data_IF_827199094348
#
_entry.id   IF_827199094348
#
_cell.length_a   1.000
_cell.length_b   1.000
_cell.length_c   1.000
_cell.angle_alpha   90.00
_cell.angle_beta   90.00
_cell.angle_gamma   90.00
#
_symmetry.space_group_name_H-M   'P 1'
#
loop_
_entity.id
_entity.type
_entity.pdbx_description
1 polymer ?
#
# COMPACT_ATOMS: atom_id res chain seq x y z
N UNK A 1 20.66 -9.09 -22.29
CA UNK A 1 19.31 -8.46 -21.89
C UNK A 1 19.94 -7.71 -20.48
N UNK A 2 19.50 -6.51 -20.39
CA UNK A 2 19.18 -5.37 -19.38
C UNK A 2 18.50 -5.62 -18.18
N UNK A 3 18.33 -6.09 -17.33
CA UNK A 3 17.67 -7.20 -16.45
C UNK A 3 16.42 -6.01 -15.56
N UNK A 4 17.12 -4.31 -15.28
CA UNK A 4 16.97 -3.34 -14.57
C UNK A 4 16.37 -2.21 -15.83
N UNK A 5 16.63 -2.79 -16.75
CA UNK A 5 16.05 -1.26 -18.21
C UNK A 5 15.20 -0.95 -17.65
N UNK A 6 13.66 -1.27 -17.34
CA UNK A 6 12.74 -0.70 -17.31
C UNK A 6 12.76 0.19 -16.19
N UNK A 7 13.25 -0.46 -14.82
CA UNK A 7 13.44 0.02 -13.47
C UNK A 7 14.06 1.48 -13.90
N UNK A 8 15.31 1.39 -14.64
CA UNK A 8 15.72 2.75 -15.09
C UNK A 8 15.47 3.87 -16.06
N UNK A 9 14.69 3.38 -16.49
CA UNK A 9 13.86 4.25 -17.32
C UNK A 9 12.52 4.69 -16.68
N UNK A 10 11.67 3.88 -15.50
CA UNK A 10 10.91 4.38 -14.36
C UNK A 10 11.76 5.70 -13.59
N UNK A 11 13.02 5.38 -13.09
CA UNK A 11 13.81 6.03 -12.08
C UNK A 11 13.96 7.52 -12.98
N UNK A 12 14.48 7.77 -14.24
CA UNK A 12 14.72 8.38 -14.89
C UNK A 12 13.23 9.69 -15.07
N UNK A 13 12.17 8.75 -15.19
CA UNK A 13 10.78 9.81 -15.38
C UNK A 13 10.65 10.19 -14.14
N UNK A 14 10.93 9.51 -12.87
CA UNK A 14 10.98 10.11 -11.54
C UNK A 14 11.45 11.48 -10.95
N UNK A 15 12.84 11.38 -11.73
CA UNK A 15 13.36 12.16 -11.29
C UNK A 15 13.88 13.40 -12.51
N UNK A 16 12.52 13.24 -13.02
CA UNK A 16 12.26 14.32 -14.40
C UNK A 16 10.92 14.98 -13.90
N UNK A 17 10.08 14.47 -14.97
CA UNK A 17 8.39 14.98 -15.10
C UNK A 17 7.32 14.38 -14.09
N UNK A 18 8.18 13.00 -13.38
CA UNK A 18 7.00 12.66 -12.42
C UNK A 18 8.11 12.92 -10.62
N UNK A 19 8.93 13.56 -10.68
CA UNK A 19 9.61 14.47 -9.51
C UNK A 19 8.75 14.63 -8.41
N UNK A 20 7.18 15.38 -8.89
CA UNK A 20 6.45 15.61 -7.71
C UNK A 20 5.81 14.28 -7.22
N UNK A 21 5.70 13.12 -8.26
CA UNK A 21 5.22 11.88 -7.41
C UNK A 21 5.86 11.50 -6.77
N UNK A 22 7.15 11.22 -7.10
CA UNK A 22 8.44 10.96 -6.42
C UNK A 22 8.45 11.49 -4.57
N UNK A 23 8.45 12.64 -5.02
CA UNK A 23 8.56 13.48 -3.61
C UNK A 23 7.04 13.01 -2.83
N UNK A 24 6.06 13.33 -2.88
CA UNK A 24 4.88 12.31 -2.32
C UNK A 24 4.73 10.97 -1.68
N UNK A 25 5.04 10.00 -2.56
CA UNK A 25 5.75 8.62 -2.03
C UNK A 25 6.44 8.64 -1.21
N UNK A 26 7.80 9.47 -1.21
CA UNK A 26 9.36 9.50 -0.40
C UNK A 26 8.62 10.10 0.86
N UNK A 27 7.68 11.32 0.83
CA UNK A 27 7.40 11.63 2.15
C UNK A 27 5.97 10.88 2.76
N UNK A 28 4.89 10.01 2.21
CA UNK A 28 4.68 8.98 2.68
C UNK A 28 5.04 7.81 3.08
N UNK A 29 6.02 7.51 2.74
CA UNK A 29 7.42 6.00 3.47
C UNK A 29 7.82 6.55 4.72
N UNK A 30 8.20 8.04 4.47
CA UNK A 30 8.83 8.50 6.07
C UNK A 30 8.03 9.19 7.02
N UNK A 31 6.81 9.80 6.62
CA UNK A 31 5.76 9.20 8.10
C UNK A 31 5.38 8.19 8.54
N UNK A 32 5.34 6.75 7.57
CA UNK A 32 5.42 5.81 8.02
C UNK A 32 6.24 5.22 8.85
N UNK A 33 7.19 5.59 8.49
CA UNK A 33 8.28 5.22 9.58
C UNK A 33 8.21 5.95 10.78
N UNK A 34 7.52 7.34 10.39
CA UNK A 34 7.83 8.36 12.05
C UNK A 34 6.15 7.29 12.67
N UNK A 35 5.31 6.49 12.19
CA UNK A 35 4.46 6.25 12.95
C UNK A 35 5.22 4.89 13.46
N UNK A 36 5.78 4.20 12.91
CA UNK A 36 6.80 3.06 13.32
C UNK A 36 7.08 3.43 14.56
N UNK A 37 8.35 4.83 14.58
CA UNK A 37 9.20 4.87 15.87
C UNK A 37 8.05 5.40 17.12
N UNK A 38 6.64 5.83 16.81
CA UNK A 38 5.76 6.61 17.67
C UNK A 38 5.27 4.76 18.65
N UNK A 39 5.05 3.99 17.61
CA UNK A 39 4.93 2.61 18.49
C UNK A 39 6.06 1.64 18.81
N UNK A 40 7.59 2.29 18.35
CA UNK A 40 8.72 1.58 19.28
C UNK A 40 8.76 1.91 20.39
N UNK A 41 8.76 3.57 20.66
CA UNK A 41 8.59 4.27 21.84
C UNK A 41 8.30 3.66 22.95
N UNK A 42 7.18 3.18 22.74
CA UNK A 42 6.10 2.53 23.86
C UNK A 42 6.35 0.84 24.15
N UNK A 43 6.97 0.54 22.80
CA UNK A 43 6.81 -1.05 22.94
C UNK A 43 6.87 -2.14 23.82
N UNK A 44 7.71 -1.48 24.53
CA UNK A 44 8.39 -2.43 25.79
C UNK A 44 6.94 -2.77 26.97
N UNK A 45 6.32 -1.22 27.17
CA UNK A 45 5.42 -1.12 27.93
C UNK A 45 3.93 -1.03 27.54
N UNK A 46 3.55 -1.53 26.22
CA UNK A 46 2.39 -1.75 25.65
C UNK A 46 2.56 -2.60 24.29
N UNK A 47 1.84 -4.07 25.02
CA UNK A 47 2.01 -5.18 23.42
C UNK A 47 1.33 -4.50 22.37
N UNK A 48 -0.19 -3.64 22.98
CA UNK A 48 -0.79 -2.84 21.78
C UNK A 48 0.07 -2.12 20.76
N UNK A 49 1.23 -1.60 21.10
CA UNK A 49 2.01 -0.88 20.43
C UNK A 49 2.95 -1.29 19.51
N UNK A 50 3.77 -2.52 20.27
CA UNK A 50 4.38 -3.42 19.59
C UNK A 50 4.03 -4.06 18.65
N UNK A 51 2.36 -4.78 18.77
CA UNK A 51 1.96 -5.52 17.73
C UNK A 51 1.36 -4.60 16.17
N UNK A 52 0.79 -3.33 17.26
CA UNK A 52 0.72 -2.27 16.18
C UNK A 52 2.03 -2.15 15.18
N UNK A 53 3.12 -1.59 15.60
CA UNK A 53 4.31 -1.46 15.23
C UNK A 53 4.88 -2.65 13.92
N UNK A 54 4.40 -3.85 14.50
CA UNK A 54 4.73 -4.86 13.58
C UNK A 54 4.14 -4.98 12.51
N UNK A 55 2.73 -4.72 12.60
CA UNK A 55 1.55 -4.73 11.48
C UNK A 55 2.42 -3.65 10.61
N UNK A 56 2.32 -2.51 10.88
CA UNK A 56 2.77 -1.26 10.09
C UNK A 56 4.14 -1.80 9.31
N UNK A 57 5.07 -1.87 9.83
CA UNK A 57 6.47 -2.26 9.53
C UNK A 57 6.07 -3.57 8.05
N UNK A 58 5.17 -4.56 8.40
CA UNK A 58 5.17 -5.81 7.51
C UNK A 58 4.33 -4.51 6.23
N UNK A 59 3.35 -4.31 6.57
CA UNK A 59 2.58 -3.51 5.72
C UNK A 59 3.12 -2.62 5.00
N UNK A 60 4.12 -2.02 5.23
CA UNK A 60 5.76 -0.57 4.42
C UNK A 60 5.84 -1.77 3.21
N UNK A 61 6.37 -3.30 3.99
CA UNK A 61 7.28 -3.74 3.16
C UNK A 61 6.80 -5.09 2.23
N UNK A 62 5.06 -4.47 1.75
CA UNK A 62 4.81 -4.71 1.05
C UNK A 62 4.10 -4.19 0.23
N UNK A 63 4.28 -2.30 0.47
CA UNK A 63 3.99 -1.73 -0.37
C UNK A 63 5.75 -1.51 -1.38
N UNK A 64 6.57 -0.97 -0.41
CA UNK A 64 7.85 -1.09 -1.09
C UNK A 64 8.27 -2.46 -1.85
N UNK A 65 7.67 -3.69 -1.69
CA UNK A 65 7.98 -4.81 -2.84
C UNK A 65 6.78 -4.10 -3.89
N UNK A 66 5.69 -3.78 -3.31
CA UNK A 66 4.83 -3.48 -4.81
C UNK A 66 4.95 -2.38 -5.26
N UNK A 67 6.08 -1.06 -4.70
CA UNK A 67 6.57 0.15 -5.22
C UNK A 67 7.81 -0.36 -6.28
N UNK A 68 8.88 -1.22 -6.02
CA UNK A 68 9.71 -1.68 -7.00
C UNK A 68 9.17 -2.08 -7.97
N UNK A 69 8.34 -3.85 -7.77
CA UNK A 69 7.60 -3.99 -9.32
C UNK A 69 6.57 -3.29 -10.26
N UNK A 70 6.00 -2.52 -9.67
CA UNK A 70 5.61 -0.79 -10.30
C UNK A 70 6.47 -0.25 -11.11
N UNK A 71 8.08 -0.43 -11.15
CA UNK A 71 9.18 0.70 -11.28
C UNK A 71 9.59 -0.54 -12.80
N UNK A 72 9.27 -1.67 -12.20
CA UNK A 72 10.02 -2.94 -13.37
C UNK A 72 8.68 -2.67 -14.18
N UNK A 73 7.64 -2.09 -14.28
CA UNK A 73 6.11 -2.27 -15.30
C UNK A 73 6.24 -3.74 -14.84
N UNK A 74 5.65 -4.39 -13.59
CA UNK A 74 4.82 -5.19 -13.46
C UNK A 74 3.69 -4.73 -12.62
N UNK A 75 3.19 -3.99 -12.56
CA UNK A 75 1.80 -3.56 -11.68
C UNK A 75 0.76 -4.17 -11.47
N UNK A 76 0.81 -5.00 -12.38
CA UNK A 76 -0.44 -6.36 -12.55
C UNK A 76 -0.12 -7.66 -11.35
N UNK A 77 1.53 -7.74 -11.49
CA UNK A 77 1.67 -9.15 -10.72
C UNK A 77 2.05 -8.20 -8.91
N UNK A 78 2.26 -6.70 -9.22
CA UNK A 78 2.43 -5.55 -7.71
C UNK A 78 0.77 -6.21 -6.80
N UNK A 79 0.19 -6.13 -7.21
CA UNK A 79 -1.53 -6.33 -6.99
C UNK A 79 -1.37 -7.83 -6.55
N UNK A 80 -0.37 -8.45 -6.43
CA UNK A 80 -0.56 -10.02 -5.63
C UNK A 80 0.26 -9.23 -4.24
N UNK A 81 0.80 -8.42 -3.73
CA UNK A 81 1.90 -7.92 -2.89
C UNK A 81 1.27 -6.63 -2.29
N UNK A 82 0.47 -6.55 -2.97
CA UNK A 82 -0.89 -5.40 -2.65
C UNK A 82 -1.76 -5.86 -1.48
N UNK A 83 -2.34 -6.93 -2.33
CA UNK A 83 -3.29 -7.75 -1.35
C UNK A 83 -2.99 -8.17 0.22
N UNK A 84 -1.90 -8.61 0.46
CA UNK A 84 -1.49 -9.14 1.94
C UNK A 84 -1.17 -7.30 2.66
N UNK A 85 -0.97 -6.60 1.64
CA UNK A 85 -0.59 -4.94 2.43
C UNK A 85 -1.94 -4.81 2.90
N UNK A 86 -3.04 -4.62 2.11
CA UNK A 86 -4.44 -4.58 2.51
C UNK A 86 -4.95 -5.12 3.73
N UNK A 87 -4.62 -6.70 4.16
CA UNK A 87 -4.66 -7.38 5.12
C UNK A 87 -4.32 -6.63 6.08
N UNK A 88 -3.03 -6.13 6.05
CA UNK A 88 -2.54 -5.36 7.57
C UNK A 88 -3.37 -4.46 7.93
N UNK A 89 -3.49 -3.39 6.78
CA UNK A 89 -4.47 -2.15 6.79
C UNK A 89 -5.61 -2.26 7.62
N UNK A 90 -6.53 -3.27 7.33
CA UNK A 90 -7.72 -4.14 8.08
C UNK A 90 -7.36 -4.30 9.71
N UNK A 91 -5.80 -5.08 10.15
CA UNK A 91 -5.62 -5.39 10.88
C UNK A 91 -4.93 -4.19 11.93
N UNK A 92 -4.49 -3.30 11.22
CA UNK A 92 -4.37 -2.22 12.07
C UNK A 92 -5.61 -2.09 12.75
N UNK A 93 -6.84 -1.49 11.76
CA UNK A 93 -8.50 -1.17 12.42
C UNK A 93 -8.56 -2.00 13.23
N UNK A 94 -8.87 -3.26 13.06
CA UNK A 94 -8.81 -4.43 13.70
C UNK A 94 -8.26 -4.47 15.33
N UNK A 95 -6.90 -4.11 15.51
CA UNK A 95 -6.40 -3.45 16.69
C UNK A 95 -7.07 -2.49 17.38
N UNK A 96 -7.38 -1.61 16.85
CA UNK A 96 -7.65 -0.49 17.51
C UNK A 96 -8.93 -0.35 17.74
N UNK A 97 -10.26 -1.57 17.20
CA UNK A 97 -11.73 -1.75 17.59
C UNK A 97 -11.87 -2.80 18.51
N UNK A 98 -11.06 -3.98 18.41
CA UNK A 98 -10.45 -4.75 19.32
C UNK A 98 -8.75 -5.13 19.90
N UNK A 99 -8.32 -4.34 21.16
CA UNK A 99 -7.51 -3.91 21.73
C UNK A 99 -6.62 -5.52 22.67
N UNK A 100 -8.36 -6.24 23.33
CA UNK A 100 -7.97 -7.53 23.58
C UNK A 100 -7.61 -8.68 22.95
N UNK A 101 -7.74 -8.43 21.38
CA UNK A 101 -6.98 -9.61 20.52
C UNK A 101 -5.76 -9.24 20.11
N UNK A 102 -5.33 -8.19 20.50
CA UNK A 102 -3.24 -8.28 20.44
C UNK A 102 -2.87 -9.40 21.52
N UNK A 103 -3.52 -10.00 22.57
CA UNK A 103 -2.73 -11.07 23.08
C UNK A 103 -3.09 -12.75 21.75
N UNK A 104 -3.83 -12.66 21.24
CA UNK A 104 -4.33 -13.41 20.25
C UNK A 104 -3.53 -13.42 18.85
N UNK A 105 -2.68 -11.97 18.98
CA UNK A 105 -1.42 -12.03 17.97
C UNK A 105 -0.41 -12.77 17.82
N UNK A 106 -0.18 -11.99 19.46
CA UNK A 106 1.17 -12.91 20.10
C UNK A 106 1.07 -14.06 19.51
N UNK A 107 0.32 -14.75 20.24
CA UNK A 107 0.73 -16.35 20.13
C UNK A 107 -0.18 -16.93 18.86
N UNK A 108 -0.27 -16.46 17.99
CA UNK A 108 -1.17 -16.85 16.44
C UNK A 108 -1.86 -17.54 16.12
N UNK A 109 -2.91 -16.86 17.39
CA UNK A 109 -4.68 -17.57 17.74
C UNK A 109 -5.72 -16.39 17.01
N UNK A 110 -4.98 -16.17 16.11
CA UNK A 110 -6.05 -14.92 15.53
C UNK A 110 -6.85 -15.12 14.38
N UNK A 111 -8.46 -14.67 14.12
CA UNK A 111 -9.15 -15.33 14.12
C UNK A 111 -8.77 -14.49 11.96
N UNK A 112 -9.17 -15.60 11.43
CA UNK A 112 -8.50 -15.58 9.56
C UNK A 112 -9.06 -14.11 9.40
N UNK A 113 -8.32 -13.61 7.99
CA UNK A 113 -8.63 -12.10 7.85
C UNK A 113 -9.85 -12.04 6.91
N UNK A 114 -10.94 -12.97 6.55
CA UNK A 114 -12.39 -12.78 6.29
C UNK A 114 -12.99 -12.60 7.57
N UNK A 115 -13.01 -13.05 8.55
CA UNK A 115 -13.53 -13.38 10.12
C UNK A 115 -13.19 -11.54 10.54
N UNK A 116 -12.52 -11.03 10.70
CA UNK A 116 -11.44 -9.90 11.03
C UNK A 116 -12.50 -8.93 10.03
N UNK A 117 -11.98 -9.02 9.10
CA UNK A 117 -12.90 -8.00 8.25
C UNK A 117 -14.33 -7.84 7.90
N UNK A 118 -14.97 -8.89 8.15
CA UNK A 118 -16.05 -8.82 8.89
C UNK A 118 -16.49 -8.11 9.85
N UNK A 119 -15.90 -8.39 11.07
CA UNK A 119 -15.73 -7.39 12.52
C UNK A 119 -15.89 -6.27 12.74
N UNK A 120 -15.18 -5.65 11.65
CA UNK A 120 -14.82 -4.40 11.50
C UNK A 120 -15.23 -3.27 10.63
N UNK A 121 -16.34 -4.31 10.12
CA UNK A 121 -17.11 -3.31 8.60
C UNK A 121 -16.00 -3.05 7.34
N UNK A 122 -15.47 -3.94 7.20
CA UNK A 122 -14.01 -3.88 6.31
C UNK A 122 -14.74 -3.02 4.91
N UNK A 123 -14.32 -2.02 4.54
CA UNK A 123 -14.30 -1.65 2.98
C UNK A 123 -14.41 -2.22 1.89
N UNK A 124 -12.79 -2.69 2.24
CA UNK A 124 -11.80 -3.46 1.06
C UNK A 124 -12.48 -4.33 0.21
N UNK A 125 -13.71 -4.94 1.01
CA UNK A 125 -13.69 -6.34 -0.42
C UNK A 125 -13.86 -6.16 -1.66
N UNK A 126 -14.45 -5.35 -2.23
CA UNK A 126 -14.03 -4.99 -3.51
C UNK A 126 -12.74 -4.94 -3.90
N UNK A 127 -11.89 -4.30 -3.41
CA UNK A 127 -10.43 -4.17 -3.73
C UNK A 127 -9.99 -5.28 -3.93
N UNK A 128 -10.14 -6.20 -2.74
CA UNK A 128 -9.78 -7.45 -2.68
C UNK A 128 -10.25 -7.98 -3.64
N UNK A 129 -11.62 -8.47 -4.14
CA UNK A 129 -12.09 -8.80 -5.36
C UNK A 129 -11.45 -8.37 -6.66
N UNK A 130 -11.19 -7.20 -6.55
CA UNK A 130 -10.63 -6.53 -7.95
C UNK A 130 -8.84 -7.27 -7.95
N UNK A 131 -8.65 -7.72 -6.98
CA UNK A 131 -7.22 -8.17 -6.73
C UNK A 131 -7.32 -9.78 -7.30
N UNK A 132 -7.88 -10.52 -6.94
CA UNK A 132 -8.37 -11.90 -7.23
C UNK A 132 -8.74 -11.95 -8.29
N UNK A 133 -9.18 -11.13 -9.37
CA UNK A 133 -9.71 -10.92 -10.64
C UNK A 133 -8.67 -10.41 -11.75
N UNK A 134 -7.91 -9.88 -11.31
CA UNK A 134 -7.41 -9.22 -12.06
C UNK A 134 -5.57 -9.28 -11.95
N UNK A 135 -4.99 -9.36 -10.72
CA UNK A 135 -3.97 -9.51 -10.50
C UNK A 135 -3.28 -10.76 -10.54
N UNK A 136 -2.09 -10.92 -11.11
CA UNK A 136 -1.50 -12.36 -11.40
C UNK A 136 -1.44 -13.29 -10.29
N UNK A 137 -2.37 -13.76 -9.41
CA UNK A 137 -2.62 -14.92 -8.84
C UNK A 137 -3.09 -16.12 -9.53
N UNK A 138 -1.98 -16.86 -10.52
CA UNK A 138 -2.09 -18.08 -10.78
C UNK A 138 -3.14 -18.48 -11.62
N UNK A 139 -3.92 -17.26 -12.21
CA UNK A 139 -5.57 -17.13 -12.56
C UNK A 139 -5.16 -16.84 -14.40
N UNK A 140 -5.69 -17.48 -14.81
CA UNK A 140 -5.72 -18.16 -16.42
C UNK A 140 -7.23 -16.86 -17.32
N UNK A 141 -7.33 -16.31 -16.09
CA UNK A 141 -8.41 -15.49 -16.89
C UNK A 141 -7.91 -14.11 -18.05
N UNK A 142 -8.66 -13.72 -18.44
CA UNK A 142 -8.02 -12.99 -19.57
C UNK A 142 -8.00 -11.30 -18.79
N UNK A 143 -8.24 -11.09 -17.92
CA UNK A 143 -7.70 -9.77 -17.43
C UNK A 143 -6.70 -9.79 -16.60
N UNK A 144 -5.93 -10.74 -16.02
CA UNK A 144 -4.98 -11.14 -15.17
C UNK A 144 -3.64 -11.64 -16.48
N UNK A 145 -4.22 -12.29 -17.68
CA UNK A 145 -2.64 -12.58 -18.74
C UNK A 145 -2.98 -11.18 -19.92
N UNK A 146 -3.49 -10.91 -20.00
CA UNK A 146 -3.68 -9.50 -21.28
C UNK A 146 -2.39 -8.65 -20.89
N UNK A 147 -1.99 -8.62 -20.50
CA UNK A 147 -0.40 -7.79 -20.37
C UNK A 147 0.40 -8.57 -21.03
N UNK A 148 0.54 -9.71 -20.82
CA UNK A 148 1.98 -10.49 -21.56
C UNK A 148 1.54 -10.82 -22.68
N UNK A 149 0.53 -10.54 -23.82
CA UNK A 149 0.67 -10.05 -24.83
C UNK A 149 0.82 -9.09 -25.48
N UNK A 150 1.13 -9.32 -26.75
CA UNK A 150 1.70 -8.40 -27.63
C UNK A 150 0.55 -7.99 -28.61
N UNK A 151 -0.15 -6.28 -28.67
CA UNK A 151 -1.09 -6.20 -29.34
C UNK A 151 -1.56 -7.12 -30.20
N UNK A 152 -3.13 -6.88 -30.50
CA UNK A 152 -3.51 -7.89 -31.24
C UNK A 152 -2.72 -9.56 -31.57
N UNK A 153 -2.14 -9.82 -30.77
CA UNK A 153 -1.01 -11.07 -30.98
C UNK A 153 -1.50 -11.84 -29.92
N UNK A 154 -0.98 -13.59 -30.09
CA UNK A 154 -0.59 -14.38 -29.22
C UNK A 154 0.65 -14.89 -28.88
N UNK A 155 1.65 -13.74 -29.47
CA UNK A 155 3.01 -13.89 -28.97
C UNK A 155 2.95 -13.03 -27.77
N UNK A 156 4.09 -13.52 -26.91
CA UNK A 156 3.80 -13.28 -25.32
C UNK A 156 5.08 -12.36 -25.25
N UNK A 157 4.93 -10.86 -24.11
CA UNK A 157 6.25 -10.05 -23.97
C UNK A 157 7.07 -11.02 -22.97
N UNK A 158 8.27 -10.95 -22.91
CA UNK A 158 9.08 -11.30 -22.57
C UNK A 158 9.61 -10.25 -21.28
N UNK A 159 9.90 -9.54 -21.40
CA UNK A 159 9.85 -7.86 -20.83
C UNK A 159 8.78 -6.92 -20.79
N UNK A 160 8.24 -6.31 -19.48
CA UNK A 160 7.23 -5.51 -19.99
C UNK A 160 8.41 -4.20 -19.89
N UNK A 161 7.81 -3.70 -21.34
CA UNK A 161 8.32 -1.98 -21.34
C UNK A 161 7.64 -1.27 -20.70
N UNK A 162 8.49 0.02 -20.31
CA UNK A 162 7.96 1.24 -19.94
C UNK A 162 6.67 1.96 -20.56
N UNK A 163 5.49 1.83 -20.15
CA UNK A 163 4.68 3.30 -20.21
C UNK A 163 4.14 3.85 -19.13
N UNK A 164 4.42 5.04 -19.68
CA UNK A 164 4.32 6.18 -18.92
C UNK A 164 3.17 6.57 -18.00
N UNK A 165 1.82 6.20 -18.69
CA UNK A 165 0.48 6.46 -18.74
C UNK A 165 0.24 5.34 -17.14
N UNK A 166 0.51 4.12 -17.64
CA UNK A 166 0.46 2.58 -16.54
C UNK A 166 1.51 3.19 -15.53
N UNK A 167 2.58 3.29 -15.43
CA UNK A 167 3.01 4.04 -14.30
C UNK A 167 2.61 5.32 -13.57
N UNK A 168 2.57 6.36 -13.90
CA UNK A 168 1.64 7.48 -13.24
C UNK A 168 0.27 6.28 -12.69
N UNK A 169 -0.69 5.82 -13.06
CA UNK A 169 -1.80 5.21 -12.68
C UNK A 169 -1.22 4.19 -11.68
N UNK A 170 -0.41 3.17 -11.83
CA UNK A 170 0.27 2.56 -10.50
C UNK A 170 0.75 3.45 -9.46
N UNK A 171 1.00 3.73 -9.65
CA UNK A 171 2.01 5.07 -8.54
C UNK A 171 0.99 5.55 -7.93
N UNK A 172 -0.01 6.00 -8.28
CA UNK A 172 -1.46 6.64 -7.80
C UNK A 172 -2.15 6.00 -7.05
N UNK A 173 -2.25 4.96 -7.32
CA UNK A 173 -2.77 3.71 -7.06
C UNK A 173 -2.18 3.49 -5.43
N UNK A 174 -1.18 3.00 -5.68
CA UNK A 174 -0.12 2.88 -4.32
C UNK A 174 -0.09 3.95 -3.46
N UNK A 175 0.05 5.26 -4.20
CA UNK A 175 -0.10 6.75 -2.83
C UNK A 175 -1.58 6.34 -2.08
N UNK A 176 -2.56 5.72 -2.66
CA UNK A 176 -4.17 5.68 -2.22
C UNK A 176 -3.91 5.08 -0.89
N UNK A 177 -3.35 3.96 -1.49
CA UNK A 177 -3.18 2.31 -0.67
C UNK A 177 -2.52 2.94 0.85
N UNK A 178 -1.03 3.71 0.66
CA UNK A 178 -0.07 4.29 1.42
C UNK A 178 -0.87 5.27 2.39
N UNK A 179 -1.47 6.30 1.77
CA UNK A 179 -2.51 7.40 2.39
C UNK A 179 -3.47 6.86 3.41
N UNK A 180 -4.49 5.70 3.12
CA UNK A 180 -5.23 5.02 3.83
C UNK A 180 -4.16 4.54 4.78
N UNK A 181 -3.41 3.54 4.49
CA UNK A 181 -2.28 2.70 5.73
C UNK A 181 -2.11 3.67 6.97
N UNK A 182 -1.68 4.77 6.28
CA UNK A 182 -0.93 5.81 7.09
C UNK A 182 -2.24 6.76 8.04
N UNK A 183 -3.31 6.43 7.70
CA UNK A 183 -4.74 7.11 8.08
C UNK A 183 -4.50 6.21 9.82
N UNK A 184 -5.29 4.93 9.60
CA UNK A 184 -5.42 4.18 10.27
C UNK A 184 -4.19 3.85 10.98
N UNK A 185 -2.84 3.79 10.98
CA UNK A 185 -1.92 3.91 12.04
C UNK A 185 -1.86 5.16 12.77
N UNK A 186 -2.52 6.39 12.35
CA UNK A 186 -2.40 7.75 12.97
C UNK A 186 -3.88 7.24 14.09
N UNK A 187 -4.71 6.91 13.62
CA UNK A 187 -6.02 6.51 14.51
C UNK A 187 -5.53 5.53 15.36
N UNK A 188 -4.89 4.38 15.09
CA UNK A 188 -4.15 3.54 15.93
C UNK A 188 -3.32 4.27 17.27
N UNK A 189 -2.43 5.51 16.63
CA UNK A 189 -1.70 6.08 17.67
C UNK A 189 -2.78 7.14 18.57
N UNK A 190 -3.25 7.99 17.91
CA UNK A 190 -4.48 8.70 18.47
C UNK A 190 -5.20 7.84 19.82
N UNK A 191 -5.49 7.16 19.05
CA UNK A 191 -6.45 5.90 20.22
C UNK A 191 -5.48 5.79 21.47
N UNK A 192 -4.14 4.84 21.05
CA UNK A 192 -3.12 4.64 22.14
C UNK A 192 -2.51 5.62 23.09
N UNK A 193 -2.75 6.61 22.39
CA UNK A 193 -1.95 7.75 23.24
C UNK A 193 -2.21 8.84 23.15
N UNK A 194 -3.99 8.65 23.46
CA UNK A 194 -4.88 9.50 23.41
C UNK A 194 -4.37 10.58 23.25
N UNK A 195 -4.41 11.04 21.49
CA UNK A 195 -4.07 12.29 21.03
C UNK A 195 -3.06 12.06 19.96
N UNK A 196 -3.03 12.44 19.26
CA UNK A 196 -2.08 12.90 18.45
C UNK A 196 -1.14 14.76 18.13
N UNK A 197 0.31 15.18 17.96
CA UNK A 197 0.76 16.40 17.87
C UNK A 197 -0.31 16.88 16.73
N UNK A 198 -0.11 18.41 16.61
CA UNK A 198 -0.66 18.94 15.83
C UNK A 198 -0.12 18.92 14.50
N UNK A 199 1.32 18.56 14.70
CA UNK A 199 2.47 18.92 13.68
C UNK A 199 2.28 17.79 12.90
N UNK A 200 2.09 16.72 13.55
CA UNK A 200 1.41 15.31 12.79
C UNK A 200 0.26 15.77 11.87
N UNK A 201 -0.71 15.91 12.63
CA UNK A 201 -2.06 16.31 11.94
C UNK A 201 -1.89 16.83 10.67
N UNK A 202 -1.11 18.30 10.86
CA UNK A 202 -0.92 18.99 9.25
C UNK A 202 -0.29 18.69 8.41
N UNK A 203 0.99 17.66 9.15
CA UNK A 203 1.54 16.87 7.97
C UNK A 203 0.93 15.76 6.98
N UNK A 204 -0.16 15.02 7.61
CA UNK A 204 -1.13 14.44 7.12
C UNK A 204 -1.93 15.06 6.39
N UNK A 205 -2.67 16.06 6.71
CA UNK A 205 -3.79 16.68 5.70
C UNK A 205 -2.81 17.52 4.42
N UNK A 206 -1.91 17.63 4.78
CA UNK A 206 -1.09 18.43 3.79
C UNK A 206 -0.61 17.04 2.46
N UNK A 207 -0.23 16.42 3.06
CA UNK A 207 0.32 15.12 1.93
C UNK A 207 -0.84 14.41 1.35
N UNK A 208 -2.20 14.19 2.11
CA UNK A 208 -3.41 14.42 1.01
C UNK A 208 -3.46 15.27 0.28
N UNK A 209 -3.71 16.65 0.68
CA UNK A 209 -4.35 17.36 -0.89
C UNK A 209 -3.14 17.31 -1.40
N UNK A 210 -1.72 17.56 -1.44
CA UNK A 210 -0.25 17.45 -2.36
C UNK A 210 -0.86 16.41 -3.33
N UNK A 211 -1.13 15.25 -2.39
CA UNK A 211 -1.22 14.14 -2.85
C UNK A 211 -2.57 13.71 -4.33
N UNK A 212 -3.44 14.13 -3.74
CA UNK A 212 -4.70 14.10 -4.45
C UNK A 212 -4.58 15.47 -6.04
N UNK A 213 -3.70 16.35 -5.62
CA UNK A 213 -3.39 17.11 -6.90
C UNK A 213 -2.56 16.40 -7.55
N UNK A 214 -1.05 15.65 -7.27
CA UNK A 214 0.02 15.40 -7.79
C UNK A 214 -0.32 14.28 -8.61
N UNK A 215 -1.57 13.14 -8.28
CA UNK A 215 -1.78 12.19 -9.38
C UNK A 215 -3.29 12.58 -9.78
N UNK A 216 -3.57 13.67 -9.95
CA UNK A 216 -4.99 13.91 -10.58
C UNK A 216 -6.47 12.71 -9.93
N UNK A 217 -6.28 12.75 -8.77
CA UNK A 217 -7.37 11.60 -8.50
C UNK A 217 -8.69 11.39 -8.37
N UNK A 218 -9.05 13.16 -8.27
CA UNK A 218 -10.48 13.33 -8.58
C UNK A 218 -10.64 13.31 -10.10
N UNK A 219 -9.36 13.37 -10.89
CA UNK A 219 -10.26 13.38 -12.67
C UNK A 219 -10.24 11.61 -12.96
N UNK A 220 -9.56 10.80 -11.77
CA UNK A 220 -9.53 9.53 -11.78
C UNK A 220 -11.66 9.20 -11.73
N UNK A 221 -11.87 9.41 -11.33
CA UNK A 221 -13.65 9.01 -10.40
C UNK A 221 -14.45 9.97 -11.59
N UNK A 222 -13.94 10.17 -12.92
CA UNK A 222 -14.74 10.47 -13.92
C UNK A 222 -14.73 9.69 -15.24
#
# INVERSE_FOLDING_TARGET
MELWRTRNESLELLDSEFSQQKFILDQSFRLIDHCVDIFEDRAEDSKSHHVCGITLVKAKNFALGAYGMILDGLGQEAGAVIRPMIEYLELLKYFRLFPEDVELALVGKLPNAGTRAKKINGIHHEIRQHFNNYSSHGSYGEHAIKHLFKQDSIKLKKVQPLNKGTLFRNLGDLFAQLYILLREAILCIDHLNEGITEDLAEFIDTLHLEGIKAFELEERLK
#
